data_IF_419604163857
#
_entry.id   IF_419604163857
#
_cell.length_a   1.000
_cell.length_b   1.000
_cell.length_c   1.000
_cell.angle_alpha   90.00
_cell.angle_beta   90.00
_cell.angle_gamma   90.00
#
_symmetry.space_group_name_H-M   'P 1'
#
loop_
_entity.id
_entity.type
_entity.pdbx_description
1 polymer ?
#
# COMPACT_ATOMS: atom_id res chain seq x y z
N UNK A 1 49.33 31.05 -58.11
CA UNK A 1 49.17 29.90 -57.78
C UNK A 1 49.24 30.19 -56.29
N UNK A 2 47.88 29.42 -55.95
CA UNK A 2 47.47 29.52 -54.34
C UNK A 2 46.93 27.73 -54.81
N UNK A 3 47.98 27.05 -53.84
CA UNK A 3 47.78 25.59 -53.73
C UNK A 3 46.86 25.73 -52.44
N UNK A 4 45.71 25.04 -52.95
CA UNK A 4 44.99 24.98 -51.39
C UNK A 4 45.54 23.16 -50.56
N UNK A 5 45.81 23.48 -49.75
CA UNK A 5 46.10 22.56 -48.73
C UNK A 5 44.70 21.67 -47.86
N UNK A 6 44.26 20.43 -48.69
CA UNK A 6 43.13 19.94 -48.37
C UNK A 6 44.02 19.00 -47.03
N UNK A 7 43.41 19.42 -45.88
CA UNK A 7 44.14 18.38 -44.74
C UNK A 7 43.01 17.00 -44.49
N UNK A 8 43.44 15.92 -45.11
CA UNK A 8 42.84 14.74 -44.40
C UNK A 8 42.97 14.80 -43.60
N UNK A 9 41.82 14.10 -42.46
CA UNK A 9 41.69 13.90 -41.43
C UNK A 9 42.10 12.22 -41.43
N UNK A 10 42.68 11.94 -40.14
CA UNK A 10 43.15 10.50 -40.34
C UNK A 10 42.11 9.56 -40.15
N UNK A 11 42.12 8.46 -40.52
CA UNK A 11 41.12 8.02 -40.95
C UNK A 11 40.78 6.77 -39.39
N UNK A 12 41.69 7.20 -38.81
CA UNK A 12 41.75 6.65 -37.27
C UNK A 12 40.90 7.43 -36.35
N UNK A 13 40.93 8.78 -36.70
CA UNK A 13 40.29 9.65 -35.74
C UNK A 13 38.69 9.71 -36.04
N UNK A 14 38.23 9.11 -37.32
CA UNK A 14 36.95 9.19 -37.75
C UNK A 14 36.41 7.56 -37.02
N UNK A 15 36.92 7.01 -36.64
CA UNK A 15 36.83 5.68 -36.02
C UNK A 15 36.23 5.89 -35.08
N UNK A 16 36.92 6.55 -33.99
CA UNK A 16 36.55 6.89 -32.43
C UNK A 16 35.69 7.64 -32.63
N UNK A 17 35.73 8.86 -33.74
CA UNK A 17 34.24 9.92 -33.32
C UNK A 17 32.97 8.82 -33.79
N UNK A 18 33.06 8.16 -34.58
CA UNK A 18 32.00 7.20 -34.82
C UNK A 18 31.51 6.03 -33.76
N UNK A 19 32.66 5.39 -33.20
CA UNK A 19 32.03 4.45 -32.19
C UNK A 19 31.86 5.44 -31.09
N UNK A 20 32.55 6.64 -30.48
CA UNK A 20 31.63 7.65 -28.96
C UNK A 20 30.65 7.99 -29.73
N UNK A 21 30.09 8.40 -30.98
CA UNK A 21 28.86 8.76 -31.30
C UNK A 21 27.31 7.89 -31.20
N UNK A 22 28.03 6.13 -31.94
CA UNK A 22 27.39 4.92 -31.29
C UNK A 22 26.73 4.39 -30.11
N UNK A 23 27.95 4.85 -29.31
CA UNK A 23 27.91 4.26 -27.59
C UNK A 23 26.82 5.58 -26.97
N UNK A 24 27.18 6.74 -27.32
CA UNK A 24 26.40 7.85 -27.08
C UNK A 24 24.92 7.94 -27.56
N UNK A 25 24.79 7.07 -28.62
CA UNK A 25 23.25 7.00 -29.08
C UNK A 25 22.76 5.75 -28.41
N UNK A 26 23.34 5.05 -27.98
CA UNK A 26 22.87 3.29 -27.39
C UNK A 26 22.77 3.61 -25.60
N UNK A 27 23.68 4.81 -25.40
CA UNK A 27 23.36 5.19 -24.07
C UNK A 27 22.14 5.90 -23.94
N UNK A 28 21.73 7.06 -24.85
CA UNK A 28 20.65 7.45 -24.93
C UNK A 28 19.16 6.86 -24.99
N UNK A 29 19.10 5.19 -25.71
CA UNK A 29 18.22 4.77 -26.21
C UNK A 29 17.95 3.35 -24.69
N UNK A 30 18.72 3.39 -23.67
CA UNK A 30 17.92 2.61 -22.25
C UNK A 30 17.52 3.20 -21.88
N UNK A 31 15.81 2.69 -21.80
CA UNK A 31 14.70 2.77 -21.08
C UNK A 31 15.72 3.50 -19.65
N UNK A 32 15.15 4.80 -19.88
CA UNK A 32 15.22 5.71 -17.81
C UNK A 32 14.12 4.67 -17.45
N UNK A 33 14.66 3.61 -16.82
CA UNK A 33 13.54 2.67 -15.41
C UNK A 33 12.82 4.25 -14.76
N UNK A 34 12.11 4.20 -14.66
CA UNK A 34 11.19 4.95 -14.11
C UNK A 34 10.74 4.18 -12.68
N UNK A 35 11.21 4.33 -11.39
CA UNK A 35 11.09 3.51 -10.71
C UNK A 35 9.98 3.48 -10.24
N UNK A 36 9.15 2.62 -9.65
CA UNK A 36 7.72 2.11 -9.16
C UNK A 36 7.58 3.05 -7.67
N UNK A 37 6.69 4.03 -7.39
CA UNK A 37 6.45 4.73 -6.51
C UNK A 37 5.95 4.04 -5.51
N UNK A 38 6.02 4.43 -4.10
CA UNK A 38 4.55 3.67 -3.22
C UNK A 38 3.94 4.89 -2.86
N UNK A 39 2.20 4.66 -2.74
CA UNK A 39 1.48 5.91 -2.49
C UNK A 39 0.96 5.26 -1.44
N UNK A 40 0.89 5.77 -0.28
CA UNK A 40 0.29 5.55 1.36
C UNK A 40 -0.32 6.61 1.46
N UNK A 41 -1.95 5.83 2.02
CA UNK A 41 -2.66 6.67 2.80
C UNK A 41 -3.12 5.91 3.95
N UNK A 42 -2.50 6.48 5.18
CA UNK A 42 -2.33 6.13 6.73
C UNK A 42 -3.50 6.96 7.10
N UNK A 43 -4.31 5.95 7.92
CA UNK A 43 -5.50 6.48 8.49
C UNK A 43 -5.64 5.76 10.06
N UNK A 44 -5.85 6.76 10.92
CA UNK A 44 -5.55 6.53 12.46
C UNK A 44 -6.64 7.07 13.17
N UNK A 45 -7.60 6.63 13.69
CA UNK A 45 -8.77 7.19 14.75
C UNK A 45 -8.64 6.50 15.73
N UNK A 46 -8.23 7.03 17.15
CA UNK A 46 -8.02 6.85 18.42
C UNK A 46 -9.19 7.34 19.17
N UNK A 47 -9.61 9.03 18.68
CA UNK A 47 -10.05 10.07 19.65
C UNK A 47 -11.80 10.49 18.40
N UNK A 48 -12.72 10.16 19.06
CA UNK A 48 -13.81 9.67 17.62
C UNK A 48 -15.00 10.69 18.68
N UNK A 49 -15.85 11.33 18.36
CA UNK A 49 -16.66 11.90 18.78
C UNK A 49 -17.52 11.69 20.33
N UNK A 50 -17.18 12.05 21.27
CA UNK A 50 -17.54 11.26 22.68
C UNK A 50 -16.70 10.30 23.19
N UNK A 51 -16.05 10.07 23.95
CA UNK A 51 -15.24 9.52 24.92
C UNK A 51 -15.43 7.87 25.12
N UNK A 52 -16.77 7.36 25.13
CA UNK A 52 -17.10 6.18 25.18
C UNK A 52 -16.80 5.67 23.55
N UNK A 53 -16.05 5.69 22.66
CA UNK A 53 -15.83 5.23 21.57
C UNK A 53 -14.03 5.30 21.36
N UNK A 54 -13.81 5.61 22.15
CA UNK A 54 -12.05 6.44 22.10
C UNK A 54 -11.60 4.46 22.17
N UNK A 55 -10.12 4.64 20.93
CA UNK A 55 -9.46 3.59 21.29
C UNK A 55 -8.01 3.53 21.23
N UNK A 56 -7.03 3.04 22.21
CA UNK A 56 -5.66 4.06 22.65
C UNK A 56 -4.78 3.65 21.53
N UNK A 57 -4.75 2.46 20.46
CA UNK A 57 -3.71 2.55 19.81
C UNK A 57 -3.63 2.88 18.29
N UNK A 58 -4.72 2.89 17.75
CA UNK A 58 -4.83 3.60 16.14
C UNK A 58 -4.22 4.61 16.16
N UNK A 59 -4.23 5.61 16.33
CA UNK A 59 -2.94 7.17 15.75
C UNK A 59 -1.87 6.32 15.83
N UNK A 60 -1.05 5.98 16.79
CA UNK A 60 0.03 5.23 17.03
C UNK A 60 0.29 4.01 15.56
N UNK A 61 -0.98 3.54 15.52
CA UNK A 61 -0.47 2.63 14.68
C UNK A 61 -0.46 2.91 13.41
N UNK A 62 -1.19 4.27 12.27
CA UNK A 62 -1.57 4.78 11.35
C UNK A 62 0.39 5.23 11.52
N UNK A 63 0.64 6.16 12.50
CA UNK A 63 1.91 7.29 12.54
C UNK A 63 3.14 5.81 12.15
N UNK A 64 2.92 4.78 12.79
CA UNK A 64 4.24 3.36 12.74
C UNK A 64 4.08 3.46 11.02
N UNK A 65 3.03 3.07 10.14
CA UNK A 65 3.05 2.89 8.94
C UNK A 65 3.67 4.04 8.23
N UNK A 66 3.66 5.25 8.82
CA UNK A 66 3.77 6.43 7.87
C UNK A 66 5.12 6.74 7.92
N UNK A 67 5.61 6.02 9.39
CA UNK A 67 6.67 6.64 9.74
C UNK A 67 7.90 5.35 8.50
N UNK A 68 7.27 4.00 8.95
CA UNK A 68 8.07 2.57 7.95
C UNK A 68 8.17 3.11 6.63
N UNK A 69 7.09 3.62 5.43
CA UNK A 69 6.89 4.02 4.64
C UNK A 69 7.63 5.12 4.31
N UNK A 70 7.83 6.03 4.91
CA UNK A 70 9.06 7.73 4.80
C UNK A 70 10.26 7.65 4.36
N UNK A 71 10.88 6.01 5.24
CA UNK A 71 12.42 4.96 5.10
C UNK A 71 12.40 4.89 3.66
N UNK A 72 11.21 4.57 2.75
CA UNK A 72 11.39 4.32 1.60
C UNK A 72 11.72 5.63 0.47
N UNK A 73 11.86 5.89 0.33
CA UNK A 73 12.51 7.19 -0.48
C UNK A 73 11.44 7.35 -2.15
N UNK A 74 10.93 6.40 -2.52
CA UNK A 74 9.98 6.48 -3.51
C UNK A 74 8.48 6.06 -2.93
N UNK A 75 8.48 6.49 -1.76
CA UNK A 75 7.03 6.79 -1.10
C UNK A 75 6.26 8.05 -0.84
N UNK A 76 5.43 7.90 -1.18
CA UNK A 76 4.81 9.89 -1.19
C UNK A 76 3.43 9.06 0.03
N UNK A 77 3.33 9.84 1.33
CA UNK A 77 2.79 9.57 2.62
C UNK A 77 1.91 10.50 2.90
N UNK A 78 0.67 10.30 2.73
CA UNK A 78 -0.49 11.31 3.18
C UNK A 78 -0.91 10.55 4.87
N UNK A 79 -0.98 11.09 6.13
CA UNK A 79 -1.40 10.79 7.16
C UNK A 79 -2.87 11.85 7.91
N UNK A 80 -3.65 10.70 7.91
CA UNK A 80 -5.36 11.30 8.55
C UNK A 80 -5.41 11.00 9.82
N UNK A 81 -5.19 11.64 11.19
CA UNK A 81 -5.93 10.92 12.26
C UNK A 81 -6.53 11.77 13.00
N UNK A 82 -7.59 10.84 13.67
CA UNK A 82 -8.30 11.43 14.25
C UNK A 82 -9.74 13.03 13.83
N UNK A 83 -9.91 13.56 14.09
CA UNK A 83 -10.84 14.62 13.95
C UNK A 83 -10.28 15.46 12.01
N UNK A 84 -8.94 14.80 11.79
CA UNK A 84 -8.57 14.94 10.21
C UNK A 84 -8.63 13.89 9.64
N UNK A 85 -9.48 12.78 10.21
CA UNK A 85 -9.54 11.72 9.01
C UNK A 85 -11.32 11.77 8.95
N UNK A 86 -11.97 12.69 8.72
CA UNK A 86 -13.42 12.54 8.23
C UNK A 86 -13.60 11.93 6.66
N UNK A 87 -15.05 11.46 6.83
CA UNK A 87 -14.96 10.62 5.14
C UNK A 87 -14.46 11.40 4.35
N UNK A 88 -15.13 12.65 4.22
CA UNK A 88 -14.88 13.65 2.74
C UNK A 88 -13.27 14.01 2.63
N UNK A 89 -12.51 13.88 3.20
CA UNK A 89 -10.51 13.68 3.57
C UNK A 89 -10.59 13.04 3.18
N UNK A 90 -10.90 11.65 3.62
CA UNK A 90 -10.46 10.55 3.30
C UNK A 90 -10.59 9.98 1.63
N UNK A 91 -11.82 10.76 1.59
CA UNK A 91 -12.17 10.25 -0.08
C UNK A 91 -11.54 10.82 -0.95
N UNK A 92 -10.96 12.31 -0.83
CA UNK A 92 -10.17 12.95 -1.74
C UNK A 92 -8.98 12.81 -1.39
N UNK A 93 -8.67 12.42 -0.45
CA UNK A 93 -7.08 11.67 -0.65
C UNK A 93 -6.83 10.71 -1.34
N UNK A 94 -7.56 9.43 -0.80
CA UNK A 94 -7.70 8.68 -1.74
C UNK A 94 -7.65 8.85 -3.61
N UNK A 95 -8.62 9.51 -3.50
CA UNK A 95 -9.05 9.97 -5.31
C UNK A 95 -8.26 10.57 -5.42
N UNK A 96 -7.55 11.56 -4.85
CA UNK A 96 -5.61 12.30 -5.22
C UNK A 96 -4.87 11.28 -5.47
N UNK A 97 -4.71 10.36 -4.41
CA UNK A 97 -3.71 9.05 -4.68
C UNK A 97 -3.98 8.12 -6.14
N UNK A 98 -5.24 7.51 -6.17
CA UNK A 98 -5.10 6.38 -7.38
C UNK A 98 -5.40 7.44 -8.87
N UNK A 99 -5.37 8.84 -8.81
CA UNK A 99 -5.37 9.60 -10.18
C UNK A 99 -4.00 9.96 -10.40
N UNK A 100 -2.87 9.67 -9.25
CA UNK A 100 -2.09 10.13 -9.85
C UNK A 100 -0.62 8.60 -9.98
N UNK A 101 -1.38 7.88 -9.70
CA UNK A 101 0.12 6.54 -9.79
C UNK A 101 -0.40 5.84 -10.97
N UNK A 102 0.48 5.48 -11.52
CA UNK A 102 1.03 4.38 -12.86
C UNK A 102 0.58 2.75 -12.96
N UNK A 103 0.99 2.53 -13.59
CA UNK A 103 0.56 1.03 -13.73
C UNK A 103 1.52 0.11 -12.77
N UNK A 104 2.81 0.65 -12.49
CA UNK A 104 4.04 -0.32 -11.72
C UNK A 104 3.89 0.43 -10.53
N UNK A 105 3.40 1.32 -10.17
CA UNK A 105 3.44 2.01 -8.10
C UNK A 105 2.65 1.08 -8.06
N UNK A 106 2.89 1.01 -6.28
CA UNK A 106 2.23 0.54 -5.73
C UNK A 106 1.09 1.22 -5.04
N UNK A 107 -0.01 0.83 -4.35
CA UNK A 107 -1.21 1.91 -4.04
C UNK A 107 -1.52 1.26 -2.95
N UNK A 108 -1.24 1.77 -1.68
CA UNK A 108 -1.56 1.14 0.01
C UNK A 108 -2.31 2.29 0.77
N UNK A 109 -3.34 1.19 0.79
CA UNK A 109 -4.46 2.49 2.35
C UNK A 109 -4.33 1.57 3.80
N UNK A 110 -3.65 2.53 4.49
CA UNK A 110 -3.77 1.81 6.08
C UNK A 110 -4.56 1.88 6.59
N UNK A 111 -5.72 1.43 6.94
CA UNK A 111 -6.54 2.09 8.29
C UNK A 111 -6.34 1.12 9.50
N UNK A 112 -6.40 2.15 10.51
CA UNK A 112 -6.54 1.58 12.11
C UNK A 112 -7.76 2.48 12.73
N UNK A 113 -8.79 1.77 13.32
CA UNK A 113 -9.90 2.26 13.89
C UNK A 113 -11.18 1.01 14.06
N UNK A 114 -12.54 1.79 14.68
CA UNK A 114 -13.41 0.87 14.63
C UNK A 114 -13.95 0.43 13.05
N UNK A 115 -14.20 -0.60 12.88
CA UNK A 115 -15.14 -0.97 11.98
C UNK A 115 -16.23 -1.37 11.99
N UNK A 116 -16.62 -1.70 11.18
CA UNK A 116 -18.67 -2.03 10.97
C UNK A 116 -18.48 -3.21 9.76
N UNK A 117 -19.48 -3.92 9.60
CA UNK A 117 -19.85 -4.78 8.70
C UNK A 117 -19.95 -3.86 7.21
N UNK A 118 -18.81 -4.36 6.59
CA UNK A 118 -19.07 -3.55 5.04
C UNK A 118 -17.85 -2.38 5.14
N UNK A 119 -17.49 -1.94 5.56
CA UNK A 119 -16.70 -0.51 6.27
C UNK A 119 -15.77 -0.21 7.18
N UNK A 120 -15.40 1.29 7.04
CA UNK A 120 -14.57 1.16 8.24
C UNK A 120 -15.31 2.69 9.04
N UNK A 121 -14.91 3.43 10.25
CA UNK A 121 -16.01 4.54 11.37
C UNK A 121 -14.76 5.19 11.24
N UNK A 122 -14.94 6.45 10.11
CA UNK A 122 -14.00 7.52 10.10
C UNK A 122 -14.74 8.62 11.15
N UNK A 123 -14.09 9.72 11.18
CA UNK A 123 -14.29 10.21 12.94
C UNK A 123 -15.79 10.96 12.10
N UNK A 124 -16.39 11.12 11.32
CA UNK A 124 -17.76 11.69 11.16
C UNK A 124 -18.88 10.92 10.46
N UNK A 125 -18.27 9.70 10.26
CA UNK A 125 -19.77 8.87 9.47
C UNK A 125 -18.75 7.50 9.22
N UNK A 126 -19.33 7.31 8.07
CA UNK A 126 -18.54 5.78 7.39
C UNK A 126 -18.47 5.38 5.96
N UNK A 127 -17.15 5.17 5.56
CA UNK A 127 -16.53 4.82 4.74
C UNK A 127 -16.27 3.08 4.29
N UNK A 128 -17.13 3.23 3.32
CA UNK A 128 -17.66 1.94 2.86
C UNK A 128 -16.47 1.09 1.69
N UNK A 129 -16.73 -0.27 2.21
CA UNK A 129 -15.66 -0.81 1.32
C UNK A 129 -16.04 -0.84 -0.23
N UNK A 130 -17.05 -0.62 -0.97
CA UNK A 130 -17.81 0.10 -1.61
C UNK A 130 -17.27 1.12 -2.61
N UNK A 131 -17.15 2.41 -1.72
CA UNK A 131 -16.25 3.74 -2.07
C UNK A 131 -14.39 3.40 -2.63
N UNK A 132 -14.32 2.47 -1.54
CA UNK A 132 -12.87 2.01 -1.75
C UNK A 132 -12.52 1.56 -3.20
N UNK A 133 -13.69 0.05 -3.84
CA UNK A 133 -13.43 -0.46 -4.85
C UNK A 133 -13.47 0.62 -5.59
N UNK A 134 -14.64 1.41 -5.59
CA UNK A 134 -14.99 2.46 -6.70
C UNK A 134 -13.81 3.32 -7.33
N UNK A 135 -12.79 3.51 -6.10
CA UNK A 135 -11.99 4.59 -6.34
C UNK A 135 -11.14 3.69 -7.55
N UNK A 136 -10.50 2.78 -6.32
CA UNK A 136 -9.29 1.99 -7.20
C UNK A 136 -9.74 0.84 -8.21
N UNK A 137 -11.15 0.99 -8.49
CA UNK A 137 -11.51 0.58 -10.42
C UNK A 137 -10.70 1.84 -11.20
N UNK A 138 -10.91 3.16 -11.01
CA UNK A 138 -10.32 3.99 -11.52
C UNK A 138 -8.60 4.09 -11.46
N UNK A 139 -8.12 3.58 -10.96
CA UNK A 139 -6.79 3.00 -10.68
C UNK A 139 -5.84 2.62 -11.66
N UNK A 140 -5.03 3.28 -12.18
CA UNK A 140 -3.90 2.49 -13.33
C UNK A 140 -3.37 1.72 -12.49
N UNK A 141 -3.19 1.69 -11.21
CA UNK A 141 -1.45 0.75 -10.81
C UNK A 141 -2.12 -0.72 -10.55
N UNK A 142 -0.90 -1.50 -10.65
CA UNK A 142 -1.83 -3.38 -11.00
C UNK A 142 -1.16 -3.75 -9.28
N UNK A 143 -0.96 -3.37 -8.65
CA UNK A 143 -0.77 -3.22 -7.35
C UNK A 143 -1.27 -2.59 -5.90
N UNK A 144 -2.10 -2.76 -5.97
CA UNK A 144 -3.12 -2.24 -4.95
C UNK A 144 -3.79 -2.92 -4.04
N UNK A 145 -3.84 -2.33 -2.66
CA UNK A 145 -3.87 -3.24 -1.59
C UNK A 145 -4.31 -2.00 -0.50
N UNK A 146 -5.23 -2.78 0.69
CA UNK A 146 -5.69 -2.22 2.09
C UNK A 146 -5.30 -3.09 3.16
N UNK A 147 -4.51 -2.78 3.91
CA UNK A 147 -4.65 -3.31 5.22
C UNK A 147 -5.07 -2.66 6.32
N UNK A 148 -5.52 -3.13 7.02
CA UNK A 148 -6.82 -2.90 7.89
C UNK A 148 -6.31 -3.62 9.39
N UNK A 149 -6.31 -2.45 10.45
CA UNK A 149 -6.35 -3.34 11.98
C UNK A 149 -7.69 -2.72 12.69
N UNK A 150 -8.76 -3.16 12.49
CA UNK A 150 -9.59 -3.14 12.63
C UNK A 150 -10.56 -4.25 12.81
N UNK A 151 -11.62 -3.80 14.11
CA UNK A 151 -12.61 -4.90 14.47
C UNK A 151 -13.72 -5.23 13.28
N UNK A 152 -14.39 -6.50 13.28
CA UNK A 152 -15.11 -6.61 12.31
C UNK A 152 -14.72 -6.47 10.73
N UNK A 153 -13.29 -5.87 10.60
CA UNK A 153 -12.72 -5.87 9.04
C UNK A 153 -12.93 -7.46 8.34
N UNK A 154 -13.51 -8.18 9.00
CA UNK A 154 -13.65 -9.46 8.22
C UNK A 154 -14.80 -9.89 7.80
N UNK A 155 -15.76 -8.76 8.10
CA UNK A 155 -17.26 -9.53 7.44
C UNK A 155 -18.01 -9.00 6.63
N UNK A 156 -17.01 -8.87 5.40
CA UNK A 156 -17.03 -8.83 3.87
C UNK A 156 -17.40 -10.48 3.28
N UNK A 157 -16.89 -11.03 4.07
CA UNK A 157 -17.14 -12.54 3.38
C UNK A 157 -18.76 -13.48 3.51
N UNK A 158 -19.31 -12.49 3.92
CA UNK A 158 -20.83 -13.24 4.32
C UNK A 158 -21.51 -12.06 3.15
N UNK A 159 -21.90 -12.11 1.95
CA UNK A 159 -22.13 -11.56 1.09
C UNK A 159 -24.09 -11.35 1.27
N UNK A 160 -24.13 -10.71 2.57
CA UNK A 160 -25.46 -10.22 2.65
C UNK A 160 -25.43 -8.78 3.57
N UNK A 161 -24.74 -7.90 2.50
CA UNK A 161 -25.20 -6.46 2.87
C UNK A 161 -26.41 -5.95 2.48
N UNK A 162 -27.24 -4.99 3.02
CA UNK A 162 -28.73 -4.94 2.33
C UNK A 162 -28.44 -3.62 1.73
N UNK A 163 -27.15 -3.42 1.50
CA UNK A 163 -27.14 -2.45 0.14
C UNK A 163 -26.84 -3.40 -1.02
N UNK A 164 -27.51 -2.97 -2.02
CA UNK A 164 -26.51 -3.68 -3.46
C UNK A 164 -25.24 -3.30 -3.57
N UNK A 165 -24.51 -4.64 -2.94
CA UNK A 165 -23.16 -4.23 -3.22
C UNK A 165 -23.12 -4.99 -4.66
N UNK A 166 -22.99 -4.65 -5.64
CA UNK A 166 -23.09 -4.38 -6.71
C UNK A 166 -21.66 -5.71 -6.88
N UNK A 167 -22.15 -6.97 -7.11
CA UNK A 167 -21.11 -8.13 -6.99
C UNK A 167 -20.71 -7.86 -8.24
N UNK A 168 -20.51 -7.12 -9.29
CA UNK A 168 -19.56 -6.22 -10.16
C UNK A 168 -18.43 -5.37 -9.58
N UNK A 169 -18.77 -5.28 -8.62
CA UNK A 169 -17.74 -4.00 -8.25
C UNK A 169 -16.46 -4.81 -7.88
N UNK A 170 -16.62 -5.49 -6.84
CA UNK A 170 -15.56 -6.34 -6.43
C UNK A 170 -14.36 -7.44 -6.69
N UNK A 171 -15.06 -7.04 -7.81
CA UNK A 171 -14.45 -8.17 -9.39
C UNK A 171 -13.63 -7.12 -10.18
N UNK A 172 -13.99 -5.73 -10.16
CA UNK A 172 -13.09 -4.92 -11.37
C UNK A 172 -12.10 -3.98 -10.99
N UNK A 173 -11.41 -4.10 -9.15
CA UNK A 173 -10.64 -3.25 -8.46
C UNK A 173 -9.38 -3.91 -8.49
N UNK A 174 -9.12 -5.17 -8.65
CA UNK A 174 -7.99 -5.79 -8.67
C UNK A 174 -7.24 -5.74 -6.94
N UNK A 175 -7.98 -5.56 -6.05
CA UNK A 175 -7.48 -5.14 -4.98
C UNK A 175 -7.13 -6.29 -3.84
N UNK A 176 -6.08 -6.13 -2.97
CA UNK A 176 -6.29 -7.14 -2.26
C UNK A 176 -6.51 -6.12 -0.39
N UNK A 177 -7.32 -6.78 0.13
CA UNK A 177 -7.62 -6.80 1.48
C UNK A 177 -6.87 -7.83 2.41
N UNK A 178 -6.08 -6.95 3.33
CA UNK A 178 -5.92 -8.06 4.39
C UNK A 178 -5.60 -7.24 5.69
N UNK A 179 -6.69 -7.45 6.26
CA UNK A 179 -7.15 -7.58 7.55
C UNK A 179 -7.00 -8.00 8.85
N UNK A 180 -6.99 -7.53 10.39
CA UNK A 180 -6.62 -8.41 11.72
C UNK A 180 -7.27 -9.18 11.54
N UNK A 181 -8.38 -9.46 11.26
CA UNK A 181 -9.43 -10.53 12.11
C UNK A 181 -10.22 -10.80 11.50
N UNK A 182 -10.92 -12.35 11.99
CA UNK A 182 -11.70 -12.79 11.09
C UNK A 182 -13.43 -11.25 11.32
N UNK A 183 -14.42 -11.96 10.60
CA UNK A 183 -15.45 -10.79 11.22
C UNK A 183 -16.45 -11.25 12.35
N UNK A 184 -15.83 -12.63 13.49
CA UNK A 184 -16.33 -12.93 14.39
C UNK A 184 -15.62 -12.67 15.41
N UNK A 185 -14.29 -11.99 15.14
CA UNK A 185 -13.26 -11.54 16.28
C UNK A 185 -12.57 -9.70 16.18
N UNK A 186 -12.56 -9.48 17.79
CA UNK A 186 -12.01 -8.48 17.95
C UNK A 186 -10.16 -8.25 17.69
N UNK A 187 -10.19 -6.79 17.29
CA UNK A 187 -8.49 -6.76 17.35
C UNK A 187 -8.36 -6.44 18.85
N UNK A 188 -6.83 -6.86 19.37
CA UNK A 188 -6.62 -6.93 20.48
C UNK A 188 -6.21 -6.29 21.58
N UNK A 189 -6.36 -5.27 22.28
CA UNK A 189 -5.06 -4.44 22.37
C UNK A 189 -4.87 -4.72 24.24
N UNK A 190 -3.15 -4.88 24.58
CA UNK A 190 -3.23 -4.82 26.04
C UNK A 190 -2.39 -3.54 26.44
N UNK A 191 -2.43 -3.67 27.91
CA UNK A 191 -1.86 -2.87 28.57
C UNK A 191 -0.19 -2.76 28.29
N UNK A 192 0.68 -1.57 27.85
CA UNK A 192 1.66 -1.67 27.41
C UNK A 192 2.11 -1.73 25.77
N UNK A 193 1.24 -2.35 25.13
CA UNK A 193 1.11 -1.96 23.50
C UNK A 193 1.59 -0.71 23.00
N UNK A 194 2.14 -0.23 22.01
CA UNK A 194 2.29 0.90 21.10
C UNK A 194 1.71 0.57 19.82
N UNK A 195 1.49 -0.90 19.37
CA UNK A 195 0.78 -0.60 18.26
C UNK A 195 -0.21 -1.97 18.64
N UNK A 196 -1.28 -2.10 17.69
CA UNK A 196 -2.48 -3.85 17.19
C UNK A 196 -1.33 -4.92 17.30
N UNK A 197 -1.15 -5.88 17.55
CA UNK A 197 -0.46 -7.45 16.97
C UNK A 197 -0.55 -7.48 15.73
N UNK A 198 -1.80 -7.09 14.73
CA UNK A 198 -1.68 -6.83 13.43
C UNK A 198 -0.68 -5.81 12.98
N UNK A 199 -0.76 -5.12 13.20
CA UNK A 199 0.08 -3.60 12.91
C UNK A 199 1.49 -3.70 12.98
N UNK A 200 2.02 -4.39 14.46
CA UNK A 200 3.39 -4.97 14.80
C UNK A 200 3.86 -5.62 14.35
N UNK A 201 3.36 -6.64 13.86
CA UNK A 201 3.51 -7.84 12.80
C UNK A 201 3.49 -7.37 11.36
N UNK A 202 3.09 -6.58 10.68
CA UNK A 202 2.88 -5.71 9.34
C UNK A 202 4.25 -4.71 9.31
N UNK A 203 4.25 -3.94 10.48
CA UNK A 203 5.15 -3.18 10.22
C UNK A 203 7.09 -3.87 10.41
N UNK A 204 6.95 -5.47 11.24
CA UNK A 204 8.02 -5.64 10.85
C UNK A 204 8.33 -6.63 9.62
N UNK A 205 6.88 -7.39 9.22
CA UNK A 205 7.31 -7.98 7.96
C UNK A 205 7.71 -7.17 6.76
N UNK A 206 7.24 -6.00 6.60
CA UNK A 206 7.69 -5.13 5.31
C UNK A 206 8.73 -4.35 5.56
N UNK A 207 9.39 -4.54 6.62
CA UNK A 207 10.94 -3.88 7.15
C UNK A 207 11.81 -5.12 6.57
N UNK A 208 11.48 -6.01 5.82
CA UNK A 208 12.49 -7.31 5.30
C UNK A 208 12.03 -8.69 6.28
N UNK A 209 11.17 -8.72 6.97
CA UNK A 209 11.15 -9.76 7.98
C UNK A 209 10.29 -11.31 7.59
N UNK A 210 9.59 -10.52 6.35
CA UNK A 210 8.86 -11.57 5.19
C UNK A 210 9.28 -11.55 4.21
N UNK A 211 10.45 -11.00 4.06
CA UNK A 211 11.23 -11.68 2.30
C UNK A 211 11.84 -12.72 3.11
N UNK A 212 11.59 -13.65 2.21
CA UNK A 212 11.94 -14.94 2.98
C UNK A 212 13.04 -15.49 1.72
N UNK A 213 12.77 -14.69 0.76
CA UNK A 213 13.75 -15.64 -0.93
C UNK A 213 15.18 -14.00 -0.57
N UNK A 214 15.15 -13.67 0.00
CA UNK A 214 16.09 -12.10 0.37
C UNK A 214 16.20 -11.58 -1.00
N UNK A 215 15.02 -11.11 -1.74
CA UNK A 215 15.40 -10.50 -3.27
C UNK A 215 14.92 -9.10 -2.96
N UNK A 216 14.87 -8.45 -2.05
CA UNK A 216 14.24 -7.13 -1.56
C UNK A 216 12.80 -6.68 -1.71
N UNK A 217 11.63 -7.70 -1.84
CA UNK A 217 10.37 -7.52 -2.65
C UNK A 217 9.94 -8.39 -1.86
N UNK A 218 8.89 -7.92 -1.04
CA UNK A 218 7.92 -8.73 -0.34
C UNK A 218 6.69 -8.35 -1.23
N UNK A 219 6.36 -9.89 -1.09
CA UNK A 219 4.98 -10.28 -2.05
C UNK A 219 3.94 -10.44 -0.95
N UNK A 220 2.69 -10.45 -1.75
CA UNK A 220 1.45 -10.52 -1.31
C UNK A 220 1.56 -11.90 -0.33
N UNK A 221 1.74 -12.92 -0.83
CA UNK A 221 1.93 -14.29 0.16
C UNK A 221 3.10 -14.30 1.33
N UNK A 222 4.05 -14.01 1.18
CA UNK A 222 5.19 -13.80 2.06
C UNK A 222 4.60 -12.57 3.09
N UNK A 223 4.20 -11.76 3.20
CA UNK A 223 3.62 -11.03 4.05
C UNK A 223 2.48 -11.36 4.66
N UNK A 224 1.44 -12.02 4.16
CA UNK A 224 0.24 -13.03 4.62
C UNK A 224 1.10 -13.81 5.44
N UNK A 225 1.99 -15.10 5.29
CA UNK A 225 2.24 -15.96 5.69
C UNK A 225 2.70 -15.83 7.36
N UNK A 226 3.95 -14.47 7.24
CA UNK A 226 4.61 -13.78 8.48
C UNK A 226 3.92 -13.17 8.94
N UNK A 227 2.89 -12.20 9.18
CA UNK A 227 2.22 -11.80 9.49
C UNK A 227 0.77 -12.60 10.32
N UNK A 228 0.26 -13.44 9.73
CA UNK A 228 -0.54 -14.47 9.88
C UNK A 228 0.13 -15.23 10.98
N UNK A 229 1.21 -15.92 10.62
CA UNK A 229 2.02 -16.49 12.15
C UNK A 229 2.11 -15.75 13.21
N UNK A 230 2.55 -14.77 12.70
CA UNK A 230 2.80 -13.72 14.37
C UNK A 230 2.12 -13.43 15.14
N UNK A 231 0.63 -12.81 14.37
CA UNK A 231 -0.29 -12.33 15.30
C UNK A 231 -1.24 -13.49 15.83
N UNK A 232 -1.23 -14.57 15.13
CA UNK A 232 -1.90 -16.25 15.85
C UNK A 232 -0.61 -16.28 17.00
N UNK A 233 0.41 -16.16 17.39
CA UNK A 233 1.60 -16.50 18.07
C UNK A 233 1.34 -15.55 19.54
N UNK A 234 1.12 -13.81 18.79
CA UNK A 234 1.30 -12.75 19.70
C UNK A 234 -0.38 -12.91 20.96
N UNK A 235 -1.26 -13.18 19.78
CA UNK A 235 -2.82 -13.24 20.48
C UNK A 235 -3.19 -14.28 21.23
N UNK A 236 -2.06 -15.41 21.42
CA UNK A 236 -2.60 -16.56 21.57
C UNK A 236 -3.71 -17.59 21.31
N UNK A 237 -3.75 -16.95 19.90
CA UNK A 237 -4.51 -17.88 18.55
C UNK A 237 -6.25 -17.09 18.71
N UNK A 238 -6.01 -16.20 19.24
CA UNK A 238 -7.28 -15.13 19.49
C UNK A 238 -7.71 -13.78 18.30
N UNK A 239 -6.77 -14.22 17.96
CA UNK A 239 -6.41 -12.98 16.14
C UNK A 239 -6.35 -13.54 15.02
N UNK A 240 -6.95 -13.95 14.11
CA UNK A 240 -6.32 -14.42 12.73
C UNK A 240 -6.41 -13.72 11.90
N UNK A 241 -5.51 -13.01 11.19
CA UNK A 241 -5.97 -12.22 9.95
C UNK A 241 -5.97 -13.31 8.94
N UNK A 242 -6.82 -12.25 7.72
CA UNK A 242 -7.44 -12.72 6.71
C UNK A 242 -7.39 -11.91 5.30
N UNK A 243 -6.86 -12.46 3.94
CA UNK A 243 -6.74 -12.15 2.93
C UNK A 243 -7.44 -12.42 2.24
N UNK A 244 -8.36 -11.67 1.28
CA UNK A 244 -8.71 -11.61 0.28
C UNK A 244 -9.07 -10.72 -1.46
N UNK A 245 -9.51 -11.05 -1.97
CA UNK A 245 -9.46 -9.79 -3.16
C UNK A 245 -9.42 -10.64 -4.53
N UNK A 246 -9.24 -9.90 -5.81
CA UNK A 246 -8.47 -10.40 -6.94
C UNK A 246 -7.27 -10.04 -6.70
N UNK A 247 -5.79 -11.07 -6.47
CA UNK A 247 -4.40 -10.42 -6.87
C UNK A 247 -3.75 -11.48 -6.76
N UNK A 248 -2.43 -11.16 -7.34
CA UNK A 248 -1.74 -12.41 -7.58
C UNK A 248 -1.10 -12.90 -5.99
N UNK A 249 -0.21 -14.38 -5.54
CA UNK A 249 0.28 -14.17 -4.64
C UNK A 249 1.71 -13.47 -4.57
N UNK A 250 2.19 -12.95 -5.99
CA UNK A 250 3.14 -12.54 -6.46
C UNK A 250 3.28 -11.30 -6.54
N UNK A 251 2.01 -10.32 -6.03
CA UNK A 251 2.03 -9.07 -6.09
C UNK A 251 3.24 -8.73 -5.19
N UNK A 252 3.56 -7.18 -5.45
CA UNK A 252 4.59 -7.19 -4.95
C UNK A 252 3.81 -5.71 -3.87
N UNK A 253 4.43 -5.97 -2.55
CA UNK A 253 3.75 -5.22 -1.38
C UNK A 253 4.32 -4.05 -0.66
N UNK A 254 6.07 -4.70 -0.85
CA UNK A 254 7.03 -3.56 -0.67
C UNK A 254 8.24 -3.94 -1.51
N UNK A 255 9.07 -2.23 -2.08
CA UNK A 255 10.31 -2.55 -2.41
C UNK A 255 11.09 -1.79 -1.93
N UNK A 256 12.44 -2.63 -1.59
CA UNK A 256 13.65 -1.94 -0.75
C UNK A 256 14.56 -1.47 -1.74
#
# INVERSE_FOLDING_TARGET
MTSRITTMMPICHMYKVTQILLLLVVLALLPLSVQAKIYLLSVGISDYPGTRNDLRLPHNDAATMQWLYKENKQAKVCLLMNDKAKVATVKKALQKMVSVATADDIVVIFFSGHGVKGGFVCYDGFLYYDDIYTAMASCKSKNKMVFADACFAGAIRQGKSNAKANSNSVNKGNVMFFLSSRSNEKSIERPGMTNGFFTYALQHGLRGGADKNRDRIITAKELFDYVSEKVKKNSGNRQHPVMWGKFSDDMPVMKW
#
